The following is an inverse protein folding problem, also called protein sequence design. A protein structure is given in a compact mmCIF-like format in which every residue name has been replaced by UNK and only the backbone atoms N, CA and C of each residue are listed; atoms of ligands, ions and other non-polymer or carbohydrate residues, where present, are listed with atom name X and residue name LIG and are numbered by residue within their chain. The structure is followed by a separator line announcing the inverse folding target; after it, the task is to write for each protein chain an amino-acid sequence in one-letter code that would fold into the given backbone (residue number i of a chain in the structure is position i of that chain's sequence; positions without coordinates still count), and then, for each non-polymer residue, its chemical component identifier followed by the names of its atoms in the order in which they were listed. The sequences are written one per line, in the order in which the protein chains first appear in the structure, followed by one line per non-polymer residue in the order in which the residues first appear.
data_IF_036861016383
#
_entry.id   IF_036861016383
#
_cell.length_a   1.000
_cell.length_b   1.000
_cell.length_c   1.000
_cell.angle_alpha   90.00
_cell.angle_beta   90.00
_cell.angle_gamma   90.00
#
_symmetry.space_group_name_H-M   'P 1'
#
loop_
_entity.id
_entity.type
_entity.pdbx_description
1 polymer ?
#
# COMPACT_ATOMS: atom_id res chain seq x y z
N UNK A 1 16.77 17.71 -1.16
CA UNK A 1 16.72 16.44 -1.60
C UNK A 1 15.20 16.18 -0.40
N UNK A 2 14.67 15.40 -1.21
CA UNK A 2 13.25 15.17 -0.76
C UNK A 2 13.51 13.70 0.28
N UNK A 3 13.67 13.93 1.37
CA UNK A 3 13.53 12.86 2.51
C UNK A 3 12.37 11.87 2.36
N UNK A 4 12.78 10.65 1.83
CA UNK A 4 11.73 9.27 1.77
C UNK A 4 10.82 9.36 3.20
N UNK A 5 10.08 9.53 4.03
CA UNK A 5 9.42 8.68 5.34
C UNK A 5 9.78 7.24 4.94
N UNK A 6 10.26 6.73 6.23
CA UNK A 6 10.18 5.09 6.35
C UNK A 6 8.81 4.69 6.26
N UNK A 7 8.51 3.85 5.87
CA UNK A 7 6.97 3.12 6.38
C UNK A 7 7.12 2.74 7.83
N UNK A 8 5.95 2.77 8.37
CA UNK A 8 6.41 2.47 10.09
C UNK A 8 5.66 0.78 9.93
N UNK A 9 7.17 0.27 10.69
CA UNK A 9 6.46 -1.14 11.30
C UNK A 9 4.95 -1.45 11.75
N UNK A 10 4.21 -1.67 11.39
CA UNK A 10 2.09 -2.00 12.02
C UNK A 10 2.54 -3.48 12.53
N UNK A 11 2.07 -3.14 13.52
CA UNK A 11 1.94 -4.31 14.38
C UNK A 11 0.27 -4.63 14.03
N UNK A 12 -0.43 -3.56 13.21
CA UNK A 12 -2.02 -4.12 13.01
C UNK A 12 -2.07 -3.53 11.68
N UNK A 13 -3.15 -3.84 10.81
CA UNK A 13 -4.00 -3.52 9.74
C UNK A 13 -5.19 -3.23 9.62
N UNK A 14 -5.35 -1.91 9.78
CA UNK A 14 -6.89 -1.95 9.70
C UNK A 14 -7.51 -1.45 7.69
N UNK A 15 -8.39 -2.06 7.53
CA UNK A 15 -8.66 -2.09 6.04
C UNK A 15 -10.19 -1.28 5.85
N UNK A 16 -10.04 -0.46 5.00
CA UNK A 16 -11.38 0.58 4.25
C UNK A 16 -12.08 -0.28 3.90
N UNK A 17 -13.25 -0.05 4.05
CA UNK A 17 -14.39 -0.74 3.08
C UNK A 17 -14.08 -0.64 1.35
N UNK A 18 -13.57 -0.03 1.10
CA UNK A 18 -12.86 -0.04 -0.86
C UNK A 18 -11.20 -0.73 -0.72
N UNK A 19 -10.79 -0.99 0.44
CA UNK A 19 -9.31 -1.89 -0.23
C UNK A 19 -10.23 -3.45 -0.05
N UNK A 20 -11.15 -3.85 1.20
CA UNK A 20 -11.65 -5.24 1.06
C UNK A 20 -12.62 -5.34 -0.25
N UNK A 21 -13.33 -4.38 -0.74
CA UNK A 21 -13.74 -4.84 -2.14
C UNK A 21 -12.83 -5.33 -3.15
N UNK A 22 -11.33 -4.04 -2.93
CA UNK A 22 -10.88 -4.71 -4.27
C UNK A 22 -9.88 -5.88 -3.79
N UNK A 23 -9.57 -6.26 -2.53
CA UNK A 23 -9.03 -7.34 -2.31
C UNK A 23 -10.18 -8.82 -2.82
N UNK A 24 -11.44 -8.85 -2.67
CA UNK A 24 -12.62 -9.39 -3.25
C UNK A 24 -12.09 -9.69 -4.50
N UNK A 25 -12.19 -8.65 -5.04
CA UNK A 25 -12.71 -8.14 -6.71
C UNK A 25 -10.95 -9.32 -7.53
N UNK A 26 -9.89 -8.93 -6.85
CA UNK A 26 -8.34 -9.39 -7.36
C UNK A 26 -8.65 -10.97 -6.98
N UNK A 27 -9.40 -11.58 -5.72
CA UNK A 27 -9.50 -12.91 -5.40
C UNK A 27 -8.41 -12.96 -4.25
N UNK A 28 -7.39 -11.76 -3.61
CA UNK A 28 -6.47 -12.24 -2.99
C UNK A 28 -7.20 -12.32 -1.79
N UNK A 29 -5.89 -13.61 -0.89
CA UNK A 29 -5.72 -13.37 0.85
C UNK A 29 -5.33 -12.14 1.30
N UNK A 30 -5.90 -11.86 3.00
CA UNK A 30 -5.76 -10.52 3.09
C UNK A 30 -4.31 -10.90 4.35
N UNK A 31 -4.31 -11.90 4.49
CA UNK A 31 -3.03 -12.45 5.17
C UNK A 31 -2.05 -12.38 4.34
N UNK A 32 -2.07 -12.83 3.23
CA UNK A 32 -1.37 -12.58 1.88
C UNK A 32 -0.56 -11.37 1.50
N UNK A 33 -1.46 -10.68 1.47
CA UNK A 33 -0.97 -9.28 1.28
C UNK A 33 -0.25 -8.59 2.67
N UNK A 34 -0.67 -9.18 3.60
CA UNK A 34 -0.26 -8.35 4.84
C UNK A 34 0.99 -8.81 5.36
N UNK A 35 1.37 -9.86 4.74
CA UNK A 35 3.25 -10.29 4.86
C UNK A 35 3.47 -9.50 3.83
N UNK A 36 3.46 -9.34 3.27
CA UNK A 36 3.47 -8.43 2.00
C UNK A 36 4.06 -7.23 2.30
N UNK A 37 4.01 -6.42 3.21
CA UNK A 37 4.07 -5.35 3.80
C UNK A 37 5.00 -5.35 4.53
N UNK A 38 5.34 -6.55 4.90
CA UNK A 38 6.87 -6.53 6.07
C UNK A 38 8.18 -6.09 5.07
N UNK A 39 8.04 -6.17 3.53
CA UNK A 39 9.25 -6.10 2.62
C UNK A 39 8.64 -5.20 1.58
N UNK A 40 8.09 -4.81 2.09
CA UNK A 40 7.33 -3.63 0.82
C UNK A 40 8.42 -2.55 0.37
N UNK A 41 8.22 -1.96 -1.53
CA UNK A 41 9.50 -0.94 -1.04
C UNK A 41 8.20 0.65 -1.15
N UNK A 42 8.87 1.49 -0.92
CA UNK A 42 8.20 2.77 -0.67
C UNK A 42 7.98 3.32 -1.79
N UNK A 43 6.86 3.37 -3.03
CA UNK A 43 7.31 4.13 -4.42
C UNK A 43 6.83 5.47 -4.60
N UNK A 44 5.43 5.79 -3.73
CA UNK A 44 5.19 7.75 -3.18
C UNK A 44 5.18 7.61 -1.94
N UNK A 45 5.61 8.79 -1.54
CA UNK A 45 5.50 9.46 -0.29
C UNK A 45 4.84 10.98 -0.60
N UNK A 46 3.27 10.25 -0.02
CA UNK A 46 2.86 11.68 -0.01
C UNK A 46 2.77 12.90 1.16
N UNK A 47 2.31 14.03 1.15
CA UNK A 47 2.46 15.19 1.82
C UNK A 47 1.03 14.62 3.30
N UNK A 48 1.89 14.85 3.92
CA UNK A 48 1.25 14.66 5.45
C UNK A 48 0.13 15.91 5.79
N UNK A 49 -1.22 15.36 5.97
CA UNK A 49 -2.20 16.18 5.60
C UNK A 49 -3.35 16.46 7.05
N UNK A 50 -3.94 17.41 7.10
CA UNK A 50 -4.95 17.69 8.69
C UNK A 50 -5.94 16.33 8.37
N UNK A 51 -6.46 15.76 7.53
CA UNK A 51 -7.42 14.17 7.19
C UNK A 51 -6.20 13.19 7.37
N UNK A 52 -7.30 11.98 7.43
CA UNK A 52 -6.43 10.47 6.81
C UNK A 52 -6.71 10.34 5.26
N UNK A 53 -5.24 11.49 4.82
CA UNK A 53 -5.23 11.54 3.47
C UNK A 53 -4.06 9.91 2.91
N UNK A 54 -3.87 9.84 1.97
CA UNK A 54 -3.10 8.52 1.64
C UNK A 54 -1.29 8.99 2.24
N UNK A 55 -0.80 8.16 3.08
CA UNK A 55 0.66 9.06 2.97
C UNK A 55 1.66 8.06 1.90
N UNK A 56 1.35 6.64 2.00
CA UNK A 56 2.34 6.08 1.12
C UNK A 56 1.63 5.63 0.20
N UNK A 57 1.80 5.37 -1.05
CA UNK A 57 2.04 3.75 -1.77
C UNK A 57 3.18 3.01 -1.76
N UNK A 58 2.96 1.64 -2.27
CA UNK A 58 3.85 0.87 -1.30
C UNK A 58 3.48 -0.27 -2.53
N UNK A 59 4.49 -1.01 -3.38
CA UNK A 59 5.43 -1.92 -4.25
C UNK A 59 5.44 -2.89 -3.08
N UNK A 60 4.65 -4.22 -3.38
CA UNK A 60 4.82 -5.44 -2.66
C UNK A 60 4.45 -6.92 -3.34
N UNK A 61 5.01 -8.00 -2.48
CA UNK A 61 4.61 -9.10 -3.32
C UNK A 61 4.36 -9.73 -2.09
N UNK A 62 3.07 -10.05 -2.10
CA UNK A 62 2.07 -11.33 -0.99
C UNK A 62 3.14 -12.37 -1.32
N UNK A 63 2.89 -13.05 0.48
CA UNK A 63 3.64 -14.54 0.43
C UNK A 63 3.28 -15.49 -0.60
N UNK A 64 1.74 -15.46 -1.50
CA UNK A 64 1.55 -16.27 -2.41
C UNK A 64 2.22 -15.74 -4.11
N UNK A 65 3.01 -15.17 -3.77
CA UNK A 65 3.58 -14.50 -5.14
C UNK A 65 3.28 -12.96 -6.01
N UNK A 66 2.13 -13.04 -5.69
CA UNK A 66 1.08 -11.35 -6.24
C UNK A 66 1.82 -10.25 -6.13
N UNK A 67 2.03 -9.83 -7.09
CA UNK A 67 2.76 -8.10 -7.15
C UNK A 67 1.41 -7.31 -6.89
N UNK A 68 1.54 -6.48 -6.24
CA UNK A 68 0.51 -5.62 -5.60
C UNK A 68 0.90 -4.38 -5.42
N UNK A 69 -0.06 -2.68 -5.68
CA UNK A 69 0.10 -1.81 -5.21
C UNK A 69 -1.14 -1.62 -4.28
N UNK A 70 -0.05 -0.94 -3.21
CA UNK A 70 -1.42 -0.54 -1.95
C UNK A 70 -1.23 1.01 -0.81
N UNK A 71 -2.64 1.49 -1.11
CA UNK A 71 -1.70 3.09 -0.65
C UNK A 71 -2.37 2.96 0.76
N UNK A 72 -1.50 3.17 1.23
CA UNK A 72 -1.59 3.12 3.16
C UNK A 72 -1.87 4.68 3.69
N UNK A 73 -2.22 4.65 5.11
CA UNK A 73 -2.66 5.73 5.77
C UNK A 73 -2.14 5.53 6.95
N UNK A 74 -1.07 6.69 7.63
CA UNK A 74 -1.02 6.69 9.23
C UNK A 74 -2.29 6.52 9.93
N UNK A 75 -3.20 5.89 10.76
CA UNK A 75 -4.15 6.16 11.19
C UNK A 75 -3.95 6.57 12.85
N UNK A 76 -2.54 6.54 13.47
CA UNK A 76 -2.59 7.26 14.48
C UNK A 76 -1.18 6.80 15.08
N UNK A 77 -0.23 7.68 16.31
CA UNK A 77 0.69 7.85 16.99
C UNK A 77 1.54 6.18 17.15
N UNK A 78 0.32 5.06 17.04
CA UNK A 78 0.68 3.98 17.74
C UNK A 78 1.03 2.79 16.41
N UNK A 79 1.44 3.47 15.37
CA UNK A 79 1.81 2.51 14.22
C UNK A 79 1.05 1.83 14.07
N UNK A 80 -0.30 2.04 13.97
CA UNK A 80 -1.17 1.62 13.04
C UNK A 80 -1.69 2.22 11.39
N UNK A 81 -1.64 1.38 10.44
CA UNK A 81 -1.35 1.54 9.56
C UNK A 81 -3.29 1.06 8.89
N UNK A 82 -3.29 2.33 7.98
CA UNK A 82 -4.96 1.74 7.53
C UNK A 82 -4.94 1.30 5.45
N UNK A 83 -5.36 0.45 5.54
CA UNK A 83 -5.01 0.26 4.10
C UNK A 83 -6.00 0.66 3.51
N UNK A 84 -5.79 2.04 2.59
CA UNK A 84 -7.07 2.77 1.67
C UNK A 84 -7.59 1.70 0.25
N UNK A 85 -6.36 1.38 -0.24
CA UNK A 85 -6.66 0.50 -1.03
C UNK A 85 -5.87 -0.49 -1.81
N UNK A 86 -6.25 -1.26 -2.42
CA UNK A 86 -5.09 -2.23 -2.71
C UNK A 86 -5.25 -2.83 -4.33
N UNK A 87 -5.08 -3.17 -5.02
CA UNK A 87 -4.93 -3.60 -6.22
C UNK A 87 -3.83 -4.21 -7.51
N UNK A 88 -4.01 -4.51 -8.26
CA UNK A 88 -2.83 -5.25 -9.25
C UNK A 88 -2.52 -4.14 -10.23
N UNK A 89 -1.43 -4.05 -10.27
CA UNK A 89 -0.45 -3.05 -11.21
C UNK A 89 -0.91 -3.44 -12.10
N UNK A 90 -0.97 -2.52 -13.52
CA UNK A 90 -1.62 -2.46 -15.04
C UNK A 90 -0.24 -2.29 -15.63
N UNK A 91 0.50 -2.85 -16.94
CA UNK A 91 1.56 -2.28 -17.75
C UNK A 91 0.64 -0.73 -18.55
N UNK A 92 -0.42 -0.72 -18.16
CA UNK A 92 -1.34 0.92 -18.61
C UNK A 92 -0.89 1.75 -18.03
N UNK A 93 -1.06 1.83 -16.31
CA UNK A 93 -1.05 2.47 -15.69
C UNK A 93 0.57 2.38 -14.72
N UNK A 94 1.37 1.73 -15.08
CA UNK A 94 2.32 1.50 -14.44
C UNK A 94 3.64 1.42 -15.03
N UNK A 95 4.75 1.77 -15.13
CA UNK A 95 6.77 1.60 -15.45
C UNK A 95 7.23 1.30 -14.95
N UNK A 96 8.90 0.67 -15.46
CA UNK A 96 9.61 0.84 -14.56
C UNK A 96 9.58 -0.84 -13.56
N UNK A 97 9.30 -2.07 -13.92
CA UNK A 97 8.71 -2.92 -13.15
C UNK A 97 7.68 -2.56 -11.70
N UNK A 98 6.76 -1.48 -12.25
CA UNK A 98 5.60 -1.10 -11.37
C UNK A 98 6.11 -0.26 -10.53
N UNK A 99 6.91 0.74 -10.48
CA UNK A 99 7.49 1.33 -9.62
C UNK A 99 6.84 2.96 -9.80
N UNK A 100 6.72 3.04 -10.99
CA UNK A 100 6.51 4.48 -11.82
C UNK A 100 5.00 4.07 -11.76
N UNK A 101 3.87 4.96 -11.49
CA UNK A 101 2.61 4.80 -12.25
C UNK A 101 2.30 6.18 -13.18
N UNK A 102 1.77 6.03 -14.04
CA UNK A 102 1.50 6.45 -15.05
C UNK A 102 0.43 7.48 -15.04
N UNK A 103 0.47 8.88 -15.49
CA UNK A 103 -0.55 9.76 -15.39
C UNK A 103 -2.40 9.58 -15.71
#
# INVERSE_FOLDING_TARGET
MRRIRPIPRANLYYWSRHAIVELVNETWNRESIESGFLTCELIEDYPAGPRALPDYLVLGTSSSGEIFHAVLAIYNSNERLLVVTVYAPTAEESQDGWRIRKP
#
